data_IF_796582939413
#
_entry.id   IF_796582939413
#
_cell.length_a   1.000
_cell.length_b   1.000
_cell.length_c   1.000
_cell.angle_alpha   90.00
_cell.angle_beta   90.00
_cell.angle_gamma   90.00
#
_symmetry.space_group_name_H-M   'P 1'
#
loop_
_entity.id
_entity.type
_entity.pdbx_description
1 polymer ?
#
# COMPACT_ATOMS: atom_id res chain seq x y z
N UNK A 1 7.46 16.49 -17.88
CA UNK A 1 6.87 15.28 -16.90
C UNK A 1 5.62 16.07 -16.09
N UNK A 2 5.21 15.02 -15.56
CA UNK A 2 3.59 15.17 -15.42
C UNK A 2 3.74 16.40 -13.51
N UNK A 3 2.66 17.22 -13.29
CA UNK A 3 2.25 17.64 -11.75
C UNK A 3 1.83 16.51 -11.22
N UNK A 4 1.86 15.90 -9.91
CA UNK A 4 1.76 15.54 -8.92
C UNK A 4 0.10 15.51 -9.10
N UNK A 5 -0.39 16.96 -9.39
CA UNK A 5 -2.02 17.69 -9.50
C UNK A 5 -2.62 16.91 -10.50
N UNK A 6 -1.80 16.38 -11.86
CA UNK A 6 -2.47 16.50 -13.04
C UNK A 6 -2.10 14.51 -12.34
N UNK A 7 -1.43 13.79 -11.89
CA UNK A 7 -1.20 12.32 -11.53
C UNK A 7 -2.40 11.92 -10.78
N UNK A 8 -2.87 12.55 -10.09
CA UNK A 8 -4.28 12.22 -9.24
C UNK A 8 -5.29 12.51 -9.45
N UNK A 9 -5.37 13.55 -10.83
CA UNK A 9 -6.76 13.90 -11.34
C UNK A 9 -6.71 12.42 -12.54
N UNK A 10 -5.64 12.20 -12.85
CA UNK A 10 -5.71 10.62 -13.98
C UNK A 10 -6.11 9.47 -13.21
N UNK A 11 -5.26 9.51 -11.60
CA UNK A 11 -5.60 8.17 -10.66
C UNK A 11 -7.62 8.12 -10.47
N UNK A 12 -7.92 9.45 -10.40
CA UNK A 12 -9.30 9.74 -9.86
C UNK A 12 -10.26 9.12 -10.96
N UNK A 13 -10.22 9.16 -12.23
CA UNK A 13 -11.03 8.96 -13.25
C UNK A 13 -10.82 7.65 -13.36
N UNK A 14 -10.38 6.29 -12.69
CA UNK A 14 -10.22 5.47 -12.61
C UNK A 14 -10.81 4.52 -11.65
N UNK A 15 -12.34 3.90 -11.84
CA UNK A 15 -12.84 3.18 -10.67
C UNK A 15 -12.19 2.31 -9.43
N UNK A 16 -11.39 1.92 -10.03
CA UNK A 16 -10.74 0.74 -9.50
C UNK A 16 -9.32 1.37 -8.86
N UNK A 17 -8.63 2.60 -9.75
CA UNK A 17 -7.60 2.79 -8.29
C UNK A 17 -8.26 4.33 -7.45
N UNK A 18 -9.57 4.92 -7.69
CA UNK A 18 -9.95 5.77 -6.96
C UNK A 18 -11.17 5.21 -5.64
N UNK A 19 -11.01 4.00 -5.84
CA UNK A 19 -11.41 3.22 -4.12
C UNK A 19 -10.30 3.12 -3.66
N UNK A 20 -9.30 3.26 -3.59
CA UNK A 20 -8.18 3.10 -2.76
C UNK A 20 -8.23 4.54 -1.49
N UNK A 21 -8.66 4.14 -0.14
CA UNK A 21 -8.61 5.25 0.95
C UNK A 21 -8.26 4.51 2.24
N UNK A 22 -7.42 4.95 3.08
CA UNK A 22 -7.46 4.99 4.57
C UNK A 22 -8.54 4.82 5.15
N UNK A 23 -8.90 3.98 6.04
CA UNK A 23 -10.20 3.84 6.75
C UNK A 23 -9.66 5.03 8.20
N UNK A 24 -10.50 5.33 9.10
CA UNK A 24 -10.20 6.54 10.06
C UNK A 24 -9.25 5.47 11.14
N UNK A 25 -8.92 4.45 11.04
CA UNK A 25 -8.57 3.37 11.60
C UNK A 25 -7.09 3.30 11.34
N UNK A 26 -6.50 3.30 9.79
CA UNK A 26 -5.75 3.24 9.32
C UNK A 26 -4.75 4.46 9.31
N UNK A 27 -5.49 5.46 9.42
CA UNK A 27 -5.12 6.96 9.47
C UNK A 27 -4.02 6.83 11.34
N UNK A 28 -5.38 6.97 11.88
CA UNK A 28 -4.26 6.92 13.14
C UNK A 28 -3.61 5.88 13.67
N UNK A 29 -3.06 4.69 13.03
CA UNK A 29 -2.03 4.02 12.89
C UNK A 29 -1.48 4.21 11.97
N UNK A 30 -1.64 4.84 11.32
CA UNK A 30 -0.13 5.60 10.51
C UNK A 30 0.31 7.18 11.09
N UNK A 31 -0.45 7.52 11.58
CA UNK A 31 -0.35 8.89 12.71
C UNK A 31 0.33 8.31 13.83
N UNK A 32 0.16 7.51 14.41
CA UNK A 32 0.63 6.55 16.07
C UNK A 32 2.40 5.83 15.29
N UNK A 33 2.37 5.27 14.69
CA UNK A 33 3.80 4.53 14.38
C UNK A 33 4.25 5.40 13.64
N UNK A 34 4.14 6.68 12.25
CA UNK A 34 4.78 7.44 11.62
C UNK A 34 5.01 6.92 10.23
N UNK A 35 5.95 7.26 9.13
CA UNK A 35 5.85 6.81 7.47
C UNK A 35 7.14 5.97 8.22
N UNK A 36 8.06 6.19 8.42
CA UNK A 36 9.08 5.54 9.10
C UNK A 36 9.17 3.97 9.09
N UNK A 37 8.27 3.78 9.53
CA UNK A 37 7.67 2.10 10.57
C UNK A 37 6.99 1.48 9.11
N UNK A 38 6.00 2.27 8.32
CA UNK A 38 5.74 2.66 6.82
C UNK A 38 6.31 1.91 6.12
N UNK A 39 7.41 2.56 5.96
CA UNK A 39 8.29 2.11 5.16
C UNK A 39 9.00 1.17 4.98
N UNK A 40 9.49 0.51 6.31
CA UNK A 40 10.29 -0.36 6.46
C UNK A 40 9.35 -1.90 6.42
N UNK A 41 7.89 -1.37 7.16
CA UNK A 41 6.91 -2.36 6.61
C UNK A 41 6.77 -2.77 5.19
N UNK A 42 6.29 -1.80 4.18
CA UNK A 42 6.68 -2.20 2.84
C UNK A 42 7.70 -2.72 2.21
N UNK A 43 8.78 -2.26 3.01
CA UNK A 43 10.09 -3.57 2.09
C UNK A 43 10.24 -4.24 2.84
N UNK A 44 9.77 -4.57 4.06
CA UNK A 44 9.62 -6.29 4.55
C UNK A 44 8.34 -7.12 4.04
N UNK A 45 7.45 -6.56 3.26
CA UNK A 45 6.42 -7.19 2.72
C UNK A 45 7.20 -7.70 1.40
N UNK A 46 7.94 -6.52 0.37
CA UNK A 46 8.29 -7.30 -0.73
C UNK A 46 9.38 -8.23 -0.41
N UNK A 47 10.58 -8.10 0.46
CA UNK A 47 11.46 -9.29 1.06
C UNK A 47 10.66 -10.52 1.21
N UNK A 48 9.69 -10.21 1.92
CA UNK A 48 9.40 -12.04 2.56
C UNK A 48 8.46 -11.96 1.58
N UNK A 49 7.60 -11.73 1.11
CA UNK A 49 6.51 -12.20 0.58
C UNK A 49 6.51 -12.11 -0.91
N UNK A 50 7.15 -11.35 -1.64
CA UNK A 50 7.27 -11.04 -3.27
C UNK A 50 8.28 -11.19 -3.73
N UNK A 51 9.40 -10.73 -3.43
CA UNK A 51 10.80 -11.61 -3.73
C UNK A 51 11.20 -12.78 -3.82
N UNK A 52 11.26 -13.84 -2.75
CA UNK A 52 11.67 -15.23 -2.52
C UNK A 52 10.66 -15.67 -4.11
N UNK A 53 11.29 -16.65 -4.96
CA UNK A 53 11.16 -17.02 -6.08
C UNK A 53 10.27 -18.40 -5.84
N UNK A 54 10.30 -18.98 -4.80
CA UNK A 54 9.42 -19.92 -4.84
C UNK A 54 8.89 -19.85 -3.08
N UNK A 55 7.85 -19.11 -3.47
CA UNK A 55 7.26 -17.82 -2.26
C UNK A 55 6.22 -18.92 -1.01
N UNK A 56 6.38 -18.87 0.00
CA UNK A 56 5.76 -20.10 1.16
C UNK A 56 4.12 -19.86 0.64
N UNK A 57 3.38 -18.97 0.61
CA UNK A 57 1.96 -18.83 0.15
C UNK A 57 1.67 -18.15 -1.39
N UNK A 58 2.20 -19.54 -2.10
CA UNK A 58 2.25 -18.91 -3.33
C UNK A 58 0.56 -18.64 -4.04
N UNK A 59 0.59 -17.34 -4.87
CA UNK A 59 -0.81 -16.94 -5.22
C UNK A 59 -1.82 -15.83 -4.21
N UNK A 60 -1.39 -15.77 -2.89
CA UNK A 60 -1.43 -15.04 -1.91
C UNK A 60 -0.92 -14.36 -1.16
N UNK A 61 0.32 -13.97 -1.60
CA UNK A 61 1.75 -13.01 -1.15
C UNK A 61 1.36 -11.88 -0.59
N UNK A 62 0.48 -10.92 -0.93
CA UNK A 62 0.28 -9.79 0.17
C UNK A 62 -1.34 -9.76 0.98
N UNK A 63 -1.05 -9.01 2.43
CA UNK A 63 -2.29 -9.26 2.51
C UNK A 63 -2.84 -7.85 1.61
N UNK A 64 -4.72 -8.34 1.76
CA UNK A 64 -5.59 -7.00 1.00
C UNK A 64 -5.91 -6.47 1.70
N UNK A 65 -6.39 -6.23 2.76
CA UNK A 65 -6.94 -5.87 3.33
C UNK A 65 -6.09 -5.96 5.10
N UNK A 66 -6.39 -4.42 6.03
CA UNK A 66 -5.80 -4.64 7.47
C UNK A 66 -4.41 -3.50 7.71
N UNK A 67 -3.67 -3.51 6.67
CA UNK A 67 -2.99 -2.78 6.94
C UNK A 67 -2.44 -1.40 5.82
N UNK A 68 -2.15 -0.19 6.51
CA UNK A 68 -2.41 1.01 5.41
C UNK A 68 -1.58 1.16 4.54
N UNK A 69 -0.40 0.28 4.00
CA UNK A 69 0.72 -0.10 2.99
C UNK A 69 -0.37 -0.39 2.05
N UNK A 70 -1.33 -1.56 2.00
CA UNK A 70 -1.98 -2.21 1.09
C UNK A 70 -3.58 -1.44 0.60
N UNK A 71 -3.82 -0.15 1.29
CA UNK A 71 -4.86 1.03 0.83
C UNK A 71 -4.77 1.80 0.34
#
# INVERSE_FOLDING_TARGET
MQTIEQAFEKLGRSKFRSSFHLTKKEQLYLEEKGMDVMRKHAGDFVRQKLAPAEPVTDGKQTPMHGHPVFK
#
